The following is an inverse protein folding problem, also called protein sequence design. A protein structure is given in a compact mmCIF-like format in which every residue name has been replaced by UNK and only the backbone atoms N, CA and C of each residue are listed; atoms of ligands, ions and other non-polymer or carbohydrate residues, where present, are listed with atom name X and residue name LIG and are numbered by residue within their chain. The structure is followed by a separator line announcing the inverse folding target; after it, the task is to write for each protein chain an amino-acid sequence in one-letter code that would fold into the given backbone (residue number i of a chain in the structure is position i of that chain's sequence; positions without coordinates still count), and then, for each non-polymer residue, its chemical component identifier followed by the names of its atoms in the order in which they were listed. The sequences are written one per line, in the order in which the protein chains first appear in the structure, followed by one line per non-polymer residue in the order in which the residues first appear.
data_IF_156431915236
#
_entry.id   IF_156431915236
#
_cell.length_a   1.000
_cell.length_b   1.000
_cell.length_c   1.000
_cell.angle_alpha   90.00
_cell.angle_beta   90.00
_cell.angle_gamma   90.00
#
_symmetry.space_group_name_H-M   'P 1'
#
loop_
_entity.id
_entity.type
_entity.pdbx_description
1 polymer ?
#
# COMPACT_ATOMS: atom_id res chain seq x y z
N UNK A 1 -11.91 21.14 21.14
CA UNK A 1 -11.44 21.71 19.68
C UNK A 1 -12.81 21.42 18.75
N UNK A 2 -13.27 22.84 18.68
CA UNK A 2 -14.79 22.80 17.14
C UNK A 2 -14.20 22.66 16.52
N UNK A 3 -15.26 22.47 15.07
CA UNK A 3 -15.12 22.32 13.59
C UNK A 3 -14.30 24.11 13.50
N UNK A 4 -15.22 25.14 13.92
CA UNK A 4 -14.42 26.14 13.25
C UNK A 4 -13.19 26.69 14.07
N UNK A 5 -12.89 26.38 15.50
CA UNK A 5 -11.69 26.51 15.73
C UNK A 5 -10.56 25.65 14.81
N UNK A 6 -10.76 24.31 14.42
CA UNK A 6 -9.60 23.48 13.29
C UNK A 6 -9.70 24.52 12.53
N UNK A 7 -10.92 24.28 11.98
CA UNK A 7 -10.39 25.22 10.40
C UNK A 7 -9.63 26.26 10.42
N UNK A 8 -9.49 27.72 11.87
CA UNK A 8 -9.14 28.68 11.86
C UNK A 8 -7.53 28.56 11.89
N UNK A 9 -7.02 27.46 12.43
CA UNK A 9 -5.97 26.59 12.62
C UNK A 9 -5.76 26.31 11.46
N UNK A 10 -6.41 25.61 10.15
CA UNK A 10 -5.77 25.15 9.34
C UNK A 10 -5.19 25.99 8.14
N UNK A 11 -6.62 27.06 8.66
CA UNK A 11 -6.22 28.41 7.77
C UNK A 11 -4.93 29.03 7.63
N UNK A 12 -4.78 29.45 9.51
CA UNK A 12 -3.65 30.31 9.55
C UNK A 12 -1.97 29.30 9.40
N UNK A 13 -2.21 27.80 9.77
CA UNK A 13 -1.29 27.23 8.93
C UNK A 13 -0.62 27.53 7.28
N UNK A 14 -1.93 27.12 6.64
CA UNK A 14 -2.05 27.75 5.42
C UNK A 14 -0.89 28.68 5.15
N UNK A 15 -1.65 29.74 5.50
CA UNK A 15 -0.58 31.19 5.34
C UNK A 15 0.30 31.74 6.03
N UNK A 16 0.93 30.81 6.84
CA UNK A 16 2.55 30.89 7.63
C UNK A 16 3.45 29.83 6.81
N UNK A 17 2.86 29.02 5.56
CA UNK A 17 3.72 28.50 4.70
C UNK A 17 3.21 27.38 5.58
N UNK A 18 3.22 26.78 6.75
CA UNK A 18 3.15 25.83 7.53
C UNK A 18 1.87 24.56 7.25
N UNK A 19 1.27 24.94 5.70
CA UNK A 19 -0.02 23.72 5.02
C UNK A 19 0.67 22.91 5.55
N UNK A 20 -0.19 21.65 5.77
CA UNK A 20 0.00 20.24 5.68
C UNK A 20 0.36 20.32 3.81
N UNK A 21 1.80 19.00 3.63
CA UNK A 21 2.11 19.60 2.27
C UNK A 21 1.43 18.29 1.78
N UNK A 22 1.03 19.28 0.40
CA UNK A 22 -0.26 18.84 -0.55
C UNK A 22 0.34 17.80 -1.01
N UNK A 23 1.46 16.62 -0.88
CA UNK A 23 1.86 15.31 -0.80
C UNK A 23 1.23 14.54 -0.19
N UNK A 24 0.66 14.88 1.32
CA UNK A 24 -0.81 13.83 1.87
C UNK A 24 -1.92 13.37 0.94
N UNK A 25 -2.36 14.72 0.58
CA UNK A 25 -3.62 14.90 0.01
C UNK A 25 -3.55 14.49 -1.47
N UNK A 26 -2.37 14.89 -1.98
CA UNK A 26 -2.25 13.94 -3.35
C UNK A 26 -1.79 12.19 -3.84
N UNK A 27 -1.42 11.96 -2.58
CA UNK A 27 -1.07 10.57 -2.06
C UNK A 27 -2.19 10.36 -1.84
N UNK A 28 -2.85 10.28 -1.19
CA UNK A 28 -4.34 9.89 -0.75
C UNK A 28 -5.16 9.98 -2.53
N UNK A 29 -5.27 10.94 -3.14
CA UNK A 29 -6.04 11.06 -4.44
C UNK A 29 -5.58 9.90 -5.39
N UNK A 30 -4.61 9.57 -5.29
CA UNK A 30 -3.67 8.51 -5.92
C UNK A 30 -3.50 7.10 -4.98
N UNK A 31 -3.72 6.94 -3.94
CA UNK A 31 -4.05 5.70 -3.90
C UNK A 31 -5.12 5.31 -3.81
N UNK A 32 -6.10 6.00 -3.77
CA UNK A 32 -7.84 5.98 -3.93
C UNK A 32 -8.31 4.80 -5.43
N UNK A 33 -7.55 5.74 -6.32
CA UNK A 33 -7.37 4.78 -7.91
C UNK A 33 -7.32 3.18 -7.70
N UNK A 34 -6.13 2.87 -7.05
CA UNK A 34 -5.88 1.52 -6.90
C UNK A 34 -6.32 0.78 -6.62
N UNK A 35 -7.88 1.09 -5.59
CA UNK A 35 -8.39 -0.24 -5.08
C UNK A 35 -9.97 0.43 -5.96
N UNK A 36 -9.39 1.07 -6.59
CA UNK A 36 -11.07 1.27 -7.37
C UNK A 36 -11.10 0.19 -8.68
N UNK A 37 -10.64 -0.99 -8.64
CA UNK A 37 -11.23 -2.18 -9.46
C UNK A 37 -12.68 -2.13 -10.14
N UNK A 38 -13.31 -2.36 -10.94
CA UNK A 38 -13.98 -2.72 -11.22
C UNK A 38 -14.44 -4.16 -11.19
N UNK A 39 -16.01 -4.08 -10.52
CA UNK A 39 -16.39 -5.88 -10.26
C UNK A 39 -16.40 -6.82 -11.72
N UNK A 40 -15.70 -8.09 -11.19
CA UNK A 40 -15.13 -8.78 -12.12
C UNK A 40 -15.87 -10.45 -12.00
N UNK A 41 -16.41 -11.30 -12.33
CA UNK A 41 -16.20 -12.62 -12.90
C UNK A 41 -17.77 -12.69 -11.26
N UNK A 42 -17.57 -13.92 -10.95
CA UNK A 42 -18.90 -15.01 -10.31
C UNK A 42 -18.30 -14.84 -8.71
N UNK A 43 -17.18 -15.00 -7.99
CA UNK A 43 -16.51 -14.83 -6.83
C UNK A 43 -15.82 -13.75 -6.99
N UNK A 44 -15.84 -13.22 -5.70
CA UNK A 44 -14.50 -12.60 -4.98
C UNK A 44 -14.08 -13.07 -4.10
N UNK A 45 -12.43 -13.09 -3.97
CA UNK A 45 -11.84 -13.39 -2.58
C UNK A 45 -10.92 -12.01 -2.46
N UNK A 46 -10.79 -11.56 -1.06
CA UNK A 46 -9.58 -11.00 -0.47
C UNK A 46 -8.75 -12.11 0.19
N UNK A 47 -7.76 -12.13 -0.11
CA UNK A 47 -6.97 -12.89 0.84
C UNK A 47 -5.38 -11.97 1.09
N UNK A 48 -5.07 -12.21 2.52
CA UNK A 48 -4.22 -11.76 3.51
C UNK A 48 -3.66 -13.45 3.64
N UNK A 49 -1.99 -12.39 4.28
CA UNK A 49 -1.62 -13.86 4.74
C UNK A 49 -0.03 -13.31 5.68
N UNK A 50 0.66 -13.89 6.46
CA UNK A 50 1.42 -13.87 7.10
C UNK A 50 1.41 -12.74 7.62
N UNK A 51 0.25 -12.35 8.53
CA UNK A 51 0.52 -10.96 9.15
C UNK A 51 1.65 -10.67 10.63
N UNK A 52 2.19 -11.67 10.92
CA UNK A 52 2.74 -12.06 11.93
C UNK A 52 2.64 -10.84 13.45
N UNK A 53 1.21 -11.36 13.64
CA UNK A 53 0.29 -10.03 15.03
C UNK A 53 1.05 -8.71 14.61
N UNK A 54 1.63 -8.18 13.65
CA UNK A 54 1.16 -6.88 13.09
C UNK A 54 0.15 -6.04 13.25
N UNK A 55 -0.18 -5.76 14.52
CA UNK A 55 -1.80 -4.86 14.83
C UNK A 55 -1.58 -3.66 14.19
N UNK A 56 -0.53 -2.82 14.08
CA UNK A 56 -0.09 -1.53 13.90
C UNK A 56 0.08 -1.60 13.10
N UNK A 57 0.60 -0.35 11.78
CA UNK A 57 1.26 -0.08 11.04
C UNK A 57 2.69 0.12 11.32
N UNK A 58 3.43 -0.79 9.79
CA UNK A 58 4.99 -0.93 10.41
C UNK A 58 5.47 -0.16 8.92
N UNK A 59 6.85 -0.21 8.51
CA UNK A 59 7.66 -0.16 7.51
C UNK A 59 8.28 -1.81 7.32
N UNK A 60 7.98 -2.04 6.02
CA UNK A 60 8.17 -3.04 5.73
C UNK A 60 8.92 -3.22 4.35
N UNK A 61 9.85 -3.47 4.44
CA UNK A 61 11.23 -3.77 3.25
C UNK A 61 11.38 -5.31 2.54
N UNK A 62 10.80 -5.36 1.69
CA UNK A 62 11.23 -6.79 0.87
C UNK A 62 12.75 -6.46 0.60
N UNK A 63 13.02 -7.94 0.05
CA UNK A 63 14.60 -8.36 0.24
C UNK A 63 15.09 -8.15 -0.80
N UNK A 64 16.75 -7.85 -0.99
CA UNK A 64 16.96 -7.09 -2.00
C UNK A 64 18.44 -8.20 -2.76
N UNK A 65 18.29 -9.61 -2.18
CA UNK A 65 19.04 -10.65 -2.40
C UNK A 65 18.15 -11.65 -3.30
N UNK A 66 18.87 -11.59 -4.55
CA UNK A 66 18.22 -13.50 -4.83
C UNK A 66 18.95 -14.68 -4.35
N UNK A 67 18.34 -15.15 -3.64
CA UNK A 67 18.71 -16.46 -2.94
C UNK A 67 18.48 -17.89 -3.64
N UNK A 68 17.97 -17.90 -4.42
CA UNK A 68 17.20 -18.78 -5.79
C UNK A 68 18.69 -19.57 -6.02
N UNK A 69 19.07 -20.57 -5.48
CA UNK A 69 20.07 -21.81 -6.41
C UNK A 69 19.71 -22.27 -7.73
N UNK A 70 20.97 -22.92 -8.28
CA UNK A 70 20.72 -23.55 -9.71
C UNK A 70 19.47 -23.66 -10.29
N UNK A 71 18.07 -24.59 -10.70
CA UNK A 71 17.14 -24.38 -11.42
C UNK A 71 16.06 -23.37 -11.03
N UNK A 72 16.38 -23.09 -9.38
CA UNK A 72 15.65 -21.78 -8.88
C UNK A 72 16.27 -20.17 -9.35
N UNK A 73 16.99 -20.24 -9.40
CA UNK A 73 17.95 -18.78 -9.83
C UNK A 73 17.01 -18.17 -11.10
N UNK A 74 16.62 -16.79 -10.50
CA UNK A 74 16.20 -15.88 -11.17
C UNK A 74 14.78 -16.60 -11.25
N UNK A 75 14.11 -16.98 -10.47
CA UNK A 75 12.64 -17.79 -10.75
C UNK A 75 12.00 -16.79 -9.45
N UNK A 76 10.95 -17.11 -9.57
CA UNK A 76 9.86 -16.47 -8.42
C UNK A 76 9.95 -17.45 -7.64
N UNK A 77 9.65 -17.43 -6.08
CA UNK A 77 9.64 -16.56 -5.38
C UNK A 77 11.02 -15.42 -5.63
N UNK A 78 12.12 -15.75 -5.86
CA UNK A 78 13.29 -15.50 -5.31
C UNK A 78 14.13 -13.69 -6.30
N UNK A 79 13.22 -13.66 -6.75
CA UNK A 79 13.14 -12.66 -7.84
C UNK A 79 13.21 -11.07 -7.04
N UNK A 80 14.03 -10.32 -6.99
CA UNK A 80 14.09 -8.78 -6.43
C UNK A 80 14.24 -7.87 -7.48
N UNK A 81 14.03 -6.51 -6.71
CA UNK A 81 14.41 -5.40 -6.97
C UNK A 81 13.53 -5.33 -8.80
N UNK A 82 14.69 -4.36 -9.90
CA UNK A 82 14.17 -3.92 -11.12
C UNK A 82 13.65 -5.39 -11.83
N UNK A 83 14.06 -6.43 -11.09
CA UNK A 83 14.26 -7.77 -12.33
C UNK A 83 12.65 -8.27 -11.94
N UNK A 84 12.32 -8.11 -10.89
CA UNK A 84 10.67 -8.84 -9.91
C UNK A 84 9.63 -7.48 -11.11
N UNK A 85 10.12 -6.10 -11.09
CA UNK A 85 8.98 -5.33 -11.84
C UNK A 85 8.95 -5.60 -13.11
N UNK A 86 10.03 -6.48 -13.42
CA UNK A 86 10.31 -6.35 -15.64
C UNK A 86 9.15 -8.20 -15.68
N UNK A 87 9.33 -8.82 -14.20
CA UNK A 87 9.07 -10.39 -14.64
C UNK A 87 7.54 -10.31 -14.20
N UNK A 88 7.18 -9.81 -13.35
CA UNK A 88 5.77 -9.22 -13.58
C UNK A 88 4.68 -8.33 -14.26
N UNK A 89 5.40 -7.39 -15.09
CA UNK A 89 5.37 -6.36 -16.33
C UNK A 89 4.32 -5.37 -15.24
N UNK A 90 5.28 -4.99 -14.30
CA UNK A 90 5.12 -3.79 -13.13
C UNK A 90 5.21 -2.64 -13.50
N UNK A 91 4.36 -1.43 -14.01
CA UNK A 91 4.67 -0.50 -14.36
C UNK A 91 5.52 0.21 -13.65
N UNK A 92 6.31 1.40 -14.10
CA UNK A 92 7.69 2.01 -13.59
C UNK A 92 6.47 3.25 -12.45
N UNK A 93 5.72 3.01 -11.82
CA UNK A 93 4.99 3.29 -10.47
C UNK A 93 5.82 3.29 -8.85
N UNK A 94 6.50 4.52 -8.81
CA UNK A 94 6.87 4.30 -7.52
C UNK A 94 6.21 3.97 -6.41
N UNK A 95 4.89 3.82 -6.66
CA UNK A 95 3.82 3.07 -5.23
C UNK A 95 4.31 2.04 -5.40
N UNK A 96 3.78 1.30 -6.73
CA UNK A 96 4.50 -0.13 -6.62
C UNK A 96 5.57 -0.78 -6.58
N UNK A 97 6.65 -0.32 -7.22
CA UNK A 97 7.97 -0.47 -6.48
C UNK A 97 8.27 0.17 -4.78
N UNK A 98 7.22 0.75 -4.74
CA UNK A 98 7.58 0.78 -2.30
C UNK A 98 7.23 -0.67 -2.23
N UNK A 99 5.75 -1.01 -2.83
CA UNK A 99 4.68 -2.42 -2.50
C UNK A 99 5.88 -3.21 -2.85
N UNK A 100 6.64 -3.22 -3.55
CA UNK A 100 6.47 -4.69 -3.88
C UNK A 100 8.10 -4.90 -3.92
N UNK A 101 8.86 -4.26 -3.65
CA UNK A 101 10.80 -4.17 -3.74
C UNK A 101 11.19 -2.78 -2.84
N UNK A 102 12.37 -3.40 -2.79
CA UNK A 102 12.95 -2.87 -2.09
C UNK A 102 13.63 -1.60 -2.45
N UNK A 103 13.09 -1.24 -3.42
CA UNK A 103 14.10 0.26 -4.20
C UNK A 103 13.64 1.74 -3.62
N UNK A 104 14.61 2.48 -3.60
CA UNK A 104 14.68 4.00 -3.04
C UNK A 104 13.69 3.61 -1.53
N UNK A 105 13.80 2.49 -0.55
CA UNK A 105 12.58 2.32 0.29
C UNK A 105 13.03 3.19 1.16
N UNK A 106 13.87 3.94 1.66
CA UNK A 106 13.94 5.29 2.58
C UNK A 106 13.31 6.24 1.95
N UNK A 107 13.44 6.38 0.82
CA UNK A 107 12.82 7.66 -0.23
C UNK A 107 11.45 7.88 0.35
N UNK A 108 10.88 6.32 -0.26
CA UNK A 108 10.04 5.83 -0.55
C UNK A 108 8.63 5.82 0.85
N UNK A 109 9.50 5.43 1.80
CA UNK A 109 9.02 5.17 2.76
C UNK A 109 8.58 6.72 3.36
N UNK A 110 9.22 7.68 3.67
CA UNK A 110 8.95 8.97 4.11
C UNK A 110 8.09 9.65 3.57
N UNK A 111 7.22 8.97 1.78
CA UNK A 111 6.48 9.54 1.17
C UNK A 111 5.14 8.86 1.08
N UNK A 112 5.28 7.11 1.78
CA UNK A 112 3.88 6.70 1.45
C UNK A 112 3.43 6.00 2.62
N UNK A 113 4.62 6.30 3.66
CA UNK A 113 4.42 6.26 5.36
C UNK A 113 4.72 4.32 5.80
N UNK A 114 3.75 4.13 6.72
CA UNK A 114 4.02 2.30 6.95
C UNK A 114 2.76 2.01 6.37
N UNK A 115 2.80 0.60 5.82
CA UNK A 115 1.91 -0.56 6.06
C UNK A 115 1.23 -0.94 6.49
N UNK A 116 0.22 -1.57 6.13
CA UNK A 116 -0.43 -2.84 6.84
C UNK A 116 -1.03 -2.08 8.41
N UNK A 117 -1.50 -2.89 9.24
CA UNK A 117 -2.26 -2.30 10.22
C UNK A 117 -4.24 -3.07 10.44
N UNK A 118 -4.47 -3.06 11.41
CA UNK A 118 -5.86 -3.93 11.34
C UNK A 118 -6.78 -2.89 11.19
N UNK A 119 -6.34 -2.05 11.64
CA UNK A 119 -7.82 -0.74 11.32
C UNK A 119 -8.01 -0.31 10.24
N UNK A 120 -6.76 -0.51 9.46
CA UNK A 120 -6.74 0.25 7.52
C UNK A 120 -7.42 -0.99 7.26
N UNK A 121 -6.79 -2.02 7.21
CA UNK A 121 -6.90 -3.25 6.70
C UNK A 121 -8.38 -3.52 6.72
N UNK A 122 -9.13 -3.64 8.07
CA UNK A 122 -11.07 -3.47 8.35
C UNK A 122 -11.48 -2.61 7.66
N UNK A 123 -10.86 -0.90 7.15
CA UNK A 123 -11.39 0.07 6.48
C UNK A 123 -11.50 -0.63 5.31
N UNK A 124 -10.47 -0.92 4.62
CA UNK A 124 -10.39 -0.81 3.10
C UNK A 124 -11.35 -2.72 2.59
N UNK A 125 -11.55 -3.53 3.61
CA UNK A 125 -12.06 -4.62 3.53
C UNK A 125 -13.51 -4.17 3.08
N UNK A 126 -13.83 -3.54 4.41
CA UNK A 126 -15.31 -3.02 4.10
C UNK A 126 -15.60 -2.80 3.02
N UNK A 127 -14.66 -1.32 2.26
CA UNK A 127 -14.70 -0.69 1.61
C UNK A 127 -15.09 -1.93 0.22
N UNK A 128 -14.11 -2.76 0.38
CA UNK A 128 -14.02 -3.61 -1.54
C UNK A 128 -15.54 -4.84 -1.16
N UNK A 129 -15.38 -5.13 -0.06
CA UNK A 129 -16.84 -5.84 0.52
C UNK A 129 -18.26 -4.66 0.58
N UNK A 130 -18.19 -3.80 0.47
CA UNK A 130 -19.70 -2.94 0.11
C UNK A 130 -19.84 -2.78 -1.58
N UNK A 131 -18.53 -2.88 -2.52
CA UNK A 131 -18.64 -2.64 -4.06
C UNK A 131 -18.78 -4.59 -4.63
N UNK A 132 -18.77 -5.23 -3.77
CA UNK A 132 -18.80 -7.19 -4.31
C UNK A 132 -19.73 -7.56 -2.98
N UNK A 133 -20.97 -7.60 -3.18
CA UNK A 133 -21.72 -8.73 -2.08
C UNK A 133 -21.36 -9.82 -2.45
N UNK A 134 -21.31 -10.58 -0.95
CA UNK A 134 -20.94 -12.23 -1.33
C UNK A 134 -19.12 -12.05 -1.24
N UNK A 135 -18.49 -11.36 -1.59
CA UNK A 135 -17.01 -11.25 -1.35
C UNK A 135 -16.29 -12.18 -0.04
N UNK A 136 -15.73 -13.19 0.07
CA UNK A 136 -14.88 -14.13 0.86
C UNK A 136 -13.45 -13.39 1.27
N UNK A 137 -13.69 -12.96 2.40
CA UNK A 137 -11.96 -12.70 3.18
C UNK A 137 -11.57 -13.93 3.67
N UNK A 138 -10.34 -14.48 3.08
CA UNK A 138 -9.16 -15.67 3.35
C UNK A 138 -8.19 -14.83 4.24
N UNK A 139 -7.55 -15.93 5.04
CA UNK A 139 -6.47 -15.79 6.05
C UNK A 139 -5.73 -17.00 5.70
N UNK A 140 -4.44 -16.96 5.02
CA UNK A 140 -3.60 -18.10 5.05
C UNK A 140 -3.01 -18.24 6.39
N UNK A 141 -2.80 -17.52 7.69
CA UNK A 141 -1.99 -17.39 8.63
C UNK A 141 -1.11 -16.35 9.41
#
# INVERSE_FOLDING_TARGET
MNRREFLNVLAAAGVSGMAPTASFAQAEQNAERVYDAPAFGNVSLLHITDCHAQLLPIYFREPNVNIGVAGMAGKAPHIVGQNFLKHFEIPADPRLAHAFTYLDFERYAGVYGKVGGFAHLATLIKRIKAQRPGALLLDGG
#
